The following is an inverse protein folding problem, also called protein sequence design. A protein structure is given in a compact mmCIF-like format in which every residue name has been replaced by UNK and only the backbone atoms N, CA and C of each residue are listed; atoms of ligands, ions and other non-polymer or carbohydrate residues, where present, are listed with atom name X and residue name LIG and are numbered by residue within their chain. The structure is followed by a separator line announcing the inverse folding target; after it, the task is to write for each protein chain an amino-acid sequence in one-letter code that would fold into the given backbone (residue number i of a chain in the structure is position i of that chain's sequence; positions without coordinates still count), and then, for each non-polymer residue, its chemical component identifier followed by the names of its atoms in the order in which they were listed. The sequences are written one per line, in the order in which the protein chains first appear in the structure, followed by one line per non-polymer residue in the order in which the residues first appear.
data_IF_079136409424
#
_entry.id   IF_079136409424
#
_cell.length_a   1.000
_cell.length_b   1.000
_cell.length_c   1.000
_cell.angle_alpha   90.00
_cell.angle_beta   90.00
_cell.angle_gamma   90.00
#
_symmetry.space_group_name_H-M   'P 1'
#
loop_
_entity.id
_entity.type
_entity.pdbx_description
1 polymer ?
#
# COMPACT_ATOMS: atom_id res chain seq x y z
N UNK A 1 29.36 -13.90 4.06
CA UNK A 1 28.37 -13.26 4.44
C UNK A 1 27.92 -12.11 4.11
N UNK A 2 27.00 -11.99 3.27
CA UNK A 2 26.33 -10.81 2.46
C UNK A 2 25.07 -10.51 1.83
N UNK A 3 24.49 -11.48 1.82
CA UNK A 3 23.20 -11.49 1.26
C UNK A 3 21.76 -11.25 2.31
N UNK A 4 22.27 -11.26 3.33
CA UNK A 4 20.71 -11.40 4.24
C UNK A 4 20.53 -9.45 4.40
N UNK A 5 21.08 -8.78 3.75
CA UNK A 5 21.07 -7.65 4.32
C UNK A 5 20.26 -6.51 3.00
N UNK A 6 20.01 -7.13 1.61
CA UNK A 6 19.67 -6.58 0.96
C UNK A 6 18.27 -7.00 0.42
N UNK A 7 17.72 -8.67 0.98
CA UNK A 7 16.16 -8.76 1.10
C UNK A 7 15.70 -8.25 1.86
N UNK A 8 15.77 -7.95 3.25
CA UNK A 8 15.10 -7.39 4.12
C UNK A 8 14.92 -5.56 3.37
N UNK A 9 15.88 -4.96 3.32
CA UNK A 9 15.53 -3.66 2.47
C UNK A 9 14.25 -3.26 1.43
N UNK A 10 14.42 -4.54 0.93
CA UNK A 10 13.22 -4.44 -0.20
C UNK A 10 11.89 -5.12 0.19
N UNK A 11 12.17 -5.84 0.89
CA UNK A 11 10.88 -6.14 1.83
C UNK A 11 10.10 -4.74 2.55
N UNK A 12 11.42 -4.07 3.22
CA UNK A 12 10.79 -2.84 4.34
C UNK A 12 10.34 -1.88 2.72
N UNK A 13 10.57 -1.25 1.99
CA UNK A 13 10.57 -0.31 0.85
C UNK A 13 9.50 -0.55 0.50
N UNK A 14 9.21 -2.38 -0.24
CA UNK A 14 7.66 -2.56 -0.83
C UNK A 14 6.20 -2.74 0.45
N UNK A 15 6.76 -2.49 1.60
CA UNK A 15 5.67 -2.36 2.75
C UNK A 15 5.07 -0.82 2.53
N UNK A 16 6.42 0.24 2.40
CA UNK A 16 5.91 1.54 2.24
C UNK A 16 5.07 1.68 1.23
N UNK A 17 5.24 1.26 -0.21
CA UNK A 17 4.56 1.66 -1.50
C UNK A 17 3.20 0.93 -1.55
N UNK A 18 2.19 0.46 -0.95
CA UNK A 18 0.74 0.04 -0.49
C UNK A 18 0.02 1.33 0.07
N UNK A 19 0.68 2.30 0.81
CA UNK A 19 0.12 3.53 1.09
C UNK A 19 -0.45 4.00 -0.06
N UNK A 20 0.91 4.90 -0.68
CA UNK A 20 1.12 5.35 -1.82
C UNK A 20 0.14 5.24 -3.10
N UNK A 21 0.30 3.51 -3.22
CA UNK A 21 -0.29 2.82 -4.68
C UNK A 21 -1.75 2.90 -4.16
N UNK A 22 -2.31 2.42 -2.99
CA UNK A 22 -3.88 2.23 -2.73
C UNK A 22 -4.63 3.71 -2.42
N UNK A 23 -3.70 4.85 -2.32
CA UNK A 23 -4.13 6.40 -2.68
C UNK A 23 -3.89 6.43 -4.02
N UNK A 24 -3.59 6.18 -5.06
CA UNK A 24 -3.25 6.13 -6.56
C UNK A 24 -4.47 5.66 -7.40
N UNK A 25 -4.50 4.78 -6.59
CA UNK A 25 -5.70 3.55 -7.46
C UNK A 25 -7.05 4.24 -6.39
N UNK A 26 -7.34 4.61 -5.43
CA UNK A 26 -8.21 5.19 -4.80
C UNK A 26 -8.81 6.37 -5.24
N UNK A 27 -7.58 7.50 -5.54
CA UNK A 27 -8.02 8.70 -6.28
C UNK A 27 -8.35 8.32 -7.61
N UNK A 28 -8.08 7.69 -8.36
CA UNK A 28 -8.14 7.08 -9.86
C UNK A 28 -10.01 6.57 -9.68
N UNK A 29 -10.02 6.03 -9.00
CA UNK A 29 -11.75 5.06 -9.04
C UNK A 29 -12.69 6.16 -8.51
N UNK A 30 -12.38 7.19 -7.56
CA UNK A 30 -13.17 8.11 -6.88
C UNK A 30 -13.09 9.20 -8.23
N UNK A 31 -12.07 10.02 -8.71
CA UNK A 31 -12.56 10.29 -10.24
C UNK A 31 -13.02 10.02 -11.26
N UNK A 32 -12.62 8.65 -11.51
CA UNK A 32 -14.01 8.06 -12.45
C UNK A 32 -15.66 8.10 -12.21
N UNK A 33 -15.69 8.17 -10.57
CA UNK A 33 -17.13 8.03 -10.29
C UNK A 33 -17.48 8.83 -9.51
N UNK A 34 -16.47 10.53 -10.05
CA UNK A 34 -17.12 11.33 -9.32
C UNK A 34 -17.14 11.62 -7.52
N UNK A 35 -16.61 10.74 -7.04
CA UNK A 35 -16.46 10.86 -5.91
C UNK A 35 -15.16 10.82 -4.99
N UNK A 36 -14.67 11.68 -5.46
CA UNK A 36 -12.91 11.57 -5.57
C UNK A 36 -12.37 11.47 -3.19
N UNK A 37 -13.52 12.39 -2.87
CA UNK A 37 -13.37 11.94 -1.35
C UNK A 37 -13.73 10.08 -0.52
N UNK A 38 -14.46 10.23 -1.24
CA UNK A 38 -14.43 8.04 -1.19
C UNK A 38 -13.84 7.45 -1.63
N UNK A 39 -13.10 7.91 -2.82
CA UNK A 39 -11.99 7.26 -3.51
C UNK A 39 -11.10 7.33 -2.62
N UNK A 40 -10.55 8.36 -2.40
CA UNK A 40 -9.19 8.69 -1.38
C UNK A 40 -9.23 7.93 0.12
N UNK A 41 -10.38 7.90 0.42
CA UNK A 41 -10.38 6.89 2.16
C UNK A 41 -10.73 5.74 1.51
N UNK A 42 -11.21 5.04 0.89
CA UNK A 42 -11.17 4.03 0.12
C UNK A 42 -10.14 2.97 0.07
N UNK A 43 -9.37 4.26 -0.75
CA UNK A 43 -8.18 3.64 -1.55
C UNK A 43 -6.93 3.58 -0.38
N UNK A 44 -7.15 4.78 0.70
CA UNK A 44 -5.88 4.61 1.47
C UNK A 44 -6.03 3.16 2.99
N UNK A 45 -7.60 3.68 3.30
CA UNK A 45 -8.17 1.85 4.18
C UNK A 45 -7.54 0.71 3.57
N UNK A 46 -7.81 0.45 2.24
CA UNK A 46 -7.41 -0.75 1.21
C UNK A 46 -5.79 -0.78 1.30
N UNK A 47 -4.98 0.28 1.29
CA UNK A 47 -3.79 0.41 1.26
C UNK A 47 -2.93 0.07 2.81
N UNK A 48 -3.84 0.72 3.87
CA UNK A 48 -3.32 0.31 5.01
C UNK A 48 -3.88 -1.00 5.39
N UNK A 49 -5.17 -1.11 5.31
CA UNK A 49 -5.60 -2.92 5.33
C UNK A 49 -4.67 -4.33 4.68
N UNK A 50 -3.64 -3.66 3.36
CA UNK A 50 -3.41 -4.70 2.31
C UNK A 50 -1.45 -4.89 2.87
N UNK A 51 -1.49 -3.09 3.71
CA UNK A 51 -0.13 -3.26 4.16
C UNK A 51 0.19 -4.48 5.31
N UNK A 52 -1.06 -3.89 6.40
CA UNK A 52 -1.09 -4.50 7.75
C UNK A 52 -1.35 -6.27 7.53
N UNK A 53 -1.92 -6.56 6.30
CA UNK A 53 -1.85 -8.24 5.63
C UNK A 53 -0.63 -8.35 5.73
N UNK A 54 0.29 -7.83 4.92
CA UNK A 54 1.58 -8.20 4.44
C UNK A 54 2.20 -8.38 5.48
N UNK A 55 2.04 -7.60 6.82
CA UNK A 55 2.79 -7.09 7.65
C UNK A 55 3.11 -8.65 8.98
N UNK A 56 1.67 -9.07 8.83
CA UNK A 56 0.87 -10.18 9.47
C UNK A 56 1.51 -11.41 9.08
N UNK A 57 1.34 -11.52 7.86
CA UNK A 57 1.79 -12.73 7.17
C UNK A 57 3.34 -12.76 6.90
N UNK A 58 4.17 -11.67 6.94
CA UNK A 58 5.62 -11.49 7.09
C UNK A 58 6.48 -11.89 8.28
N UNK A 59 4.95 -11.60 9.51
CA UNK A 59 5.61 -12.28 11.18
C UNK A 59 5.43 -13.47 11.09
#
# INVERSE_FOLDING_TARGET
MTDETEETKKKWAASGLFIPAGLFVGMGIGWALGYLVQGLLVGLGAGFLAMALVRLKAS
#
